data_IF_529820883373
#
_entry.id   IF_529820883373
#
_cell.length_a   1.000
_cell.length_b   1.000
_cell.length_c   1.000
_cell.angle_alpha   90.00
_cell.angle_beta   90.00
_cell.angle_gamma   90.00
#
_symmetry.space_group_name_H-M   'P 1'
#
loop_
_entity.id
_entity.type
_entity.pdbx_description
1 polymer ?
#
# COMPACT_ATOMS: atom_id res chain seq x y z
N UNK A 1 19.20 -14.69 -14.17
CA UNK A 1 18.12 -13.72 -12.98
C UNK A 1 18.90 -12.99 -11.53
N UNK A 2 18.89 -11.49 -11.81
CA UNK A 2 19.65 -10.81 -10.81
C UNK A 2 18.64 -11.51 -9.59
N UNK A 3 19.78 -10.98 -8.53
CA UNK A 3 19.10 -11.75 -7.18
C UNK A 3 19.23 -10.29 -6.57
N UNK A 4 17.66 -10.32 -6.20
CA UNK A 4 17.27 -9.07 -5.31
C UNK A 4 16.98 -9.38 -3.88
N UNK A 5 17.45 -8.51 -3.14
CA UNK A 5 17.29 -8.02 -1.73
C UNK A 5 16.13 -7.09 -1.16
N UNK A 6 15.82 -7.23 0.16
CA UNK A 6 14.99 -5.78 0.55
C UNK A 6 15.56 -4.52 0.48
N UNK A 7 16.74 -4.25 0.51
CA UNK A 7 17.14 -2.91 -0.16
C UNK A 7 17.24 -2.68 -1.31
N UNK A 8 16.71 -3.77 -2.21
CA UNK A 8 16.21 -3.22 -3.79
C UNK A 8 14.85 -2.63 -3.78
N UNK A 9 14.25 -2.98 -2.73
CA UNK A 9 12.82 -2.38 -2.52
C UNK A 9 12.76 -0.52 -2.66
N UNK A 10 11.25 -0.63 -3.80
CA UNK A 10 10.92 1.03 -3.94
C UNK A 10 9.30 1.32 -3.52
N UNK A 11 9.26 1.54 -2.09
CA UNK A 11 7.87 2.04 -1.71
C UNK A 11 7.83 3.53 -1.62
N UNK A 12 6.24 3.54 -1.40
CA UNK A 12 5.40 5.06 -0.79
C UNK A 12 4.45 4.71 0.44
N UNK A 13 4.85 5.44 1.95
CA UNK A 13 3.72 5.14 2.67
C UNK A 13 2.83 5.89 2.51
N UNK A 14 1.68 5.60 2.99
CA UNK A 14 0.38 6.59 2.66
C UNK A 14 -0.63 6.43 4.07
N UNK A 15 -0.86 7.76 4.43
CA UNK A 15 -2.38 7.42 5.33
C UNK A 15 -3.28 8.48 4.88
N UNK A 16 -4.65 7.75 4.93
CA UNK A 16 -5.38 8.44 4.43
C UNK A 16 -5.89 10.07 5.08
N UNK A 17 -5.87 10.58 4.82
CA UNK A 17 -6.79 12.08 5.07
C UNK A 17 -8.78 12.22 5.35
N UNK A 18 -8.89 11.80 6.16
CA UNK A 18 -10.67 12.07 5.49
C UNK A 18 -11.20 13.40 4.91
N UNK A 19 -12.02 12.68 4.30
CA UNK A 19 -12.41 14.42 3.24
C UNK A 19 -13.51 15.46 3.81
N UNK A 20 -13.68 15.37 5.05
CA UNK A 20 -14.01 16.28 6.13
C UNK A 20 -12.73 17.50 6.55
N UNK A 21 -11.69 16.97 6.53
CA UNK A 21 -10.59 17.97 7.03
C UNK A 21 -10.10 19.25 6.22
N UNK A 22 -10.42 20.33 6.38
CA UNK A 22 -9.74 21.22 5.44
C UNK A 22 -8.99 21.65 5.13
N UNK A 23 -8.16 21.68 3.71
CA UNK A 23 -7.00 21.64 2.78
C UNK A 23 -6.04 22.58 3.89
N UNK A 24 -6.85 23.77 4.53
CA UNK A 24 -5.59 24.67 4.98
C UNK A 24 -5.42 24.13 6.40
N UNK A 25 -6.25 23.58 6.80
CA UNK A 25 -5.91 22.70 8.27
C UNK A 25 -4.82 21.37 8.14
N UNK A 26 -4.90 21.29 7.28
CA UNK A 26 -3.51 20.04 6.77
C UNK A 26 -2.38 20.75 6.41
N UNK A 27 -2.62 21.71 5.19
CA UNK A 27 -1.31 22.46 4.79
C UNK A 27 -0.12 22.92 6.28
N UNK A 28 -1.16 23.76 7.04
CA UNK A 28 -0.62 24.11 8.11
C UNK A 28 -0.12 22.92 9.39
N UNK A 29 -0.86 21.93 9.29
CA UNK A 29 -0.24 20.94 10.56
C UNK A 29 0.96 20.47 9.84
N UNK A 30 0.63 19.95 8.59
CA UNK A 30 2.23 19.66 8.18
C UNK A 30 3.15 20.65 8.24
N UNK A 31 3.32 21.67 7.58
CA UNK A 31 4.13 22.54 7.69
C UNK A 31 4.86 22.90 9.59
N UNK A 32 3.88 22.69 10.19
CA UNK A 32 4.18 22.46 11.32
C UNK A 32 5.14 21.25 12.05
N UNK A 33 4.53 20.46 11.89
CA UNK A 33 5.07 19.45 11.96
C UNK A 33 6.56 18.99 12.02
N UNK A 34 6.61 19.34 10.18
CA UNK A 34 8.10 19.45 9.59
C UNK A 34 8.84 20.17 10.63
N UNK A 35 8.48 21.34 11.04
CA UNK A 35 9.69 22.37 11.63
C UNK A 35 9.53 21.75 12.91
N UNK A 36 8.83 21.30 13.85
CA UNK A 36 8.85 20.82 15.12
C UNK A 36 9.44 19.20 15.13
N UNK A 37 9.88 18.36 13.98
CA UNK A 37 10.44 17.54 13.67
C UNK A 37 11.34 17.24 12.99
N UNK A 38 12.52 18.69 13.06
CA UNK A 38 13.22 18.81 11.55
C UNK A 38 14.54 17.31 12.02
N UNK A 39 14.59 16.78 13.10
CA UNK A 39 15.18 16.04 13.34
C UNK A 39 15.08 14.32 12.55
N UNK A 40 13.81 14.42 12.64
CA UNK A 40 13.54 13.09 11.35
C UNK A 40 14.22 13.24 9.91
N UNK A 41 15.30 12.05 9.77
CA UNK A 41 15.53 11.93 8.46
C UNK A 41 14.86 12.25 7.11
N UNK A 42 13.96 12.19 6.77
CA UNK A 42 12.58 11.88 5.86
C UNK A 42 11.73 13.33 6.04
N UNK A 43 11.29 13.53 6.80
CA UNK A 43 10.29 14.38 7.27
C UNK A 43 10.23 15.32 6.20
N UNK A 44 10.95 16.00 5.59
CA UNK A 44 10.55 16.87 4.43
C UNK A 44 10.39 16.33 2.86
N UNK A 45 10.06 14.84 2.94
CA UNK A 45 9.32 14.02 1.91
C UNK A 45 8.01 13.72 2.20
N UNK A 46 7.86 14.29 4.20
CA UNK A 46 6.20 13.72 3.20
C UNK A 46 5.46 15.03 2.85
N UNK A 47 4.56 14.57 2.22
CA UNK A 47 3.57 15.53 1.22
C UNK A 47 2.26 14.84 1.07
N UNK A 48 1.40 15.96 0.94
CA UNK A 48 -0.26 15.58 0.22
C UNK A 48 -0.28 15.29 -1.07
N UNK A 49 -0.95 14.57 -1.13
CA UNK A 49 -1.27 13.84 -2.92
C UNK A 49 -2.68 13.55 -2.63
N UNK A 50 -3.21 12.88 -3.28
CA UNK A 50 -4.51 11.90 -4.57
C UNK A 50 -4.02 10.93 -4.64
N UNK A 51 -4.86 9.81 -4.66
CA UNK A 51 -4.90 8.90 -5.69
C UNK A 51 -5.86 8.43 -6.57
N UNK A 52 -6.13 8.75 -7.62
CA UNK A 52 -6.99 8.01 -8.97
C UNK A 52 -7.52 7.18 -8.40
N UNK A 53 -9.12 7.52 -9.06
CA UNK A 53 -9.33 6.32 -9.28
C UNK A 53 -9.31 5.35 -10.16
N UNK A 54 -9.14 3.96 -9.64
CA UNK A 54 -9.00 2.66 -10.56
C UNK A 54 -9.62 1.50 -10.17
N UNK A 55 -9.59 0.90 -11.40
CA UNK A 55 -10.47 -0.74 -11.48
C UNK A 55 -8.96 -1.51 -10.46
N UNK A 56 -9.56 -2.24 -9.43
CA UNK A 56 -8.68 -3.07 -8.45
C UNK A 56 -9.02 -4.23 -8.43
N UNK A 57 -8.23 -5.25 -8.09
CA UNK A 57 -8.64 -6.72 -7.46
C UNK A 57 -7.83 -6.34 -5.82
N UNK A 58 -8.53 -6.98 -5.17
CA UNK A 58 -8.35 -7.06 -3.81
C UNK A 58 -8.52 -8.46 -3.10
N UNK A 59 -7.78 -8.93 -2.23
CA UNK A 59 -7.67 -9.59 -1.18
C UNK A 59 -7.35 -9.61 0.11
N UNK A 60 -8.30 -10.08 1.61
CA UNK A 60 -7.84 -9.89 2.98
C UNK A 60 -6.72 -11.57 2.83
N UNK A 61 -5.45 -10.86 3.14
CA UNK A 61 -4.43 -12.18 3.37
C UNK A 61 -4.50 -12.24 4.40
N UNK A 62 -4.76 -13.58 5.41
CA UNK A 62 -4.23 -13.85 6.71
C UNK A 62 -3.32 -14.79 7.04
N UNK A 63 -2.13 -14.24 8.00
CA UNK A 63 -0.87 -14.76 7.78
C UNK A 63 0.54 -13.91 7.64
N UNK A 64 1.29 -14.82 7.77
CA UNK A 64 2.87 -13.57 7.60
C UNK A 64 2.99 -13.56 6.23
N UNK A 65 3.78 -12.37 6.09
CA UNK A 65 4.29 -11.49 5.06
C UNK A 65 4.73 -12.25 3.61
N UNK A 66 5.54 -13.15 4.48
CA UNK A 66 6.26 -14.32 3.85
C UNK A 66 5.44 -14.98 2.21
N UNK A 67 3.90 -15.30 3.05
CA UNK A 67 2.99 -15.71 1.96
C UNK A 67 2.37 -15.56 1.89
N UNK A 68 2.39 -14.21 1.56
CA UNK A 68 1.87 -13.31 0.29
C UNK A 68 1.48 -13.78 -0.79
N UNK A 69 2.16 -14.41 -1.22
CA UNK A 69 3.17 -15.29 -2.95
C UNK A 69 1.63 -16.14 -3.07
N UNK A 70 0.89 -16.98 -2.05
CA UNK A 70 -0.08 -17.28 -1.88
C UNK A 70 -1.87 -16.93 -2.49
N UNK A 71 -1.77 -15.50 -1.71
CA UNK A 71 -3.03 -14.70 -1.81
C UNK A 71 -2.80 -13.81 -3.48
N UNK A 72 -1.45 -13.67 -3.67
CA UNK A 72 -1.38 -13.21 -5.20
C UNK A 72 -1.49 -14.18 -6.13
N UNK A 73 -1.15 -15.30 -5.90
CA UNK A 73 -1.63 -16.65 -6.99
C UNK A 73 -3.03 -17.11 -7.22
N UNK A 74 -4.07 -16.74 -5.81
CA UNK A 74 -5.62 -16.61 -5.83
C UNK A 74 -5.56 -15.24 -6.69
N UNK A 75 -5.28 -14.22 -6.30
CA UNK A 75 -5.69 -12.97 -7.32
C UNK A 75 -5.72 -13.31 -8.82
N UNK A 76 -3.92 -13.91 -9.08
CA UNK A 76 -4.23 -13.87 -10.16
C UNK A 76 -5.15 -14.94 -11.23
N UNK A 77 -5.38 -15.82 -10.49
CA UNK A 77 -6.59 -17.02 -11.22
C UNK A 77 -7.75 -16.26 -11.08
N UNK A 78 -8.05 -15.49 -10.19
CA UNK A 78 -9.45 -14.76 -10.40
C UNK A 78 -9.35 -13.90 -10.97
N UNK A 79 -8.59 -13.24 -11.41
CA UNK A 79 -8.74 -11.78 -12.44
C UNK A 79 -8.33 -12.77 -13.89
N UNK A 80 -7.88 -13.44 -14.27
CA UNK A 80 -7.80 -14.55 -15.69
C UNK A 80 -9.30 -14.95 -15.68
N UNK A 81 -9.57 -15.49 -14.48
CA UNK A 81 -10.98 -15.58 -15.06
C UNK A 81 -11.92 -14.87 -15.34
N UNK A 82 -12.09 -13.69 -14.81
CA UNK A 82 -12.83 -12.70 -15.53
C UNK A 82 -12.23 -12.22 -16.72
N UNK A 83 -11.34 -12.08 -17.80
CA UNK A 83 -10.95 -11.31 -18.67
C UNK A 83 -10.41 -10.51 -18.04
N UNK A 84 -9.98 -10.25 -17.11
CA UNK A 84 -8.91 -8.80 -17.02
C UNK A 84 -7.14 -9.32 -16.95
N UNK A 85 -6.77 -8.44 -16.72
CA UNK A 85 -4.88 -8.81 -16.64
C UNK A 85 -4.92 -7.69 -15.23
N UNK A 86 -3.53 -7.58 -14.98
CA UNK A 86 -2.80 -6.78 -14.08
C UNK A 86 -2.14 -5.69 -15.32
N UNK A 87 -2.34 -4.53 -14.33
CA UNK A 87 -1.73 -3.68 -15.57
C UNK A 87 -0.27 -2.87 -14.70
N UNK A 88 0.14 -3.65 -13.78
CA UNK A 88 1.73 -3.15 -13.38
C UNK A 88 2.00 -4.29 -12.16
N UNK A 89 3.27 -4.62 -12.03
CA UNK A 89 3.90 -5.10 -11.27
C UNK A 89 3.64 -4.32 -9.92
N UNK A 90 3.73 -3.73 -9.61
CA UNK A 90 2.60 -2.53 -8.47
C UNK A 90 2.23 -2.53 -7.83
N UNK A 91 2.20 -3.01 -6.43
CA UNK A 91 0.85 -3.56 -5.67
C UNK A 91 0.88 -2.39 -4.23
N UNK A 92 -0.66 -2.38 -3.80
CA UNK A 92 -0.76 -1.46 -2.69
C UNK A 92 -0.91 -2.90 -1.80
N UNK A 93 -0.36 -2.69 -0.20
CA UNK A 93 -1.05 -3.34 1.25
C UNK A 93 -1.64 -2.65 2.33
N UNK A 94 -2.62 -2.44 2.64
CA UNK A 94 -3.44 -1.79 4.04
C UNK A 94 -3.22 -3.33 5.10
N UNK A 95 -1.75 -2.80 5.82
CA UNK A 95 -1.63 -3.10 6.96
C UNK A 95 -2.78 -2.92 7.69
N UNK A 96 -3.91 -4.08 8.43
CA UNK A 96 -4.76 -3.61 9.30
C UNK A 96 -4.29 -4.20 10.61
N UNK A 97 -3.51 -4.62 10.86
CA UNK A 97 -2.79 -4.94 11.98
C UNK A 97 -1.43 -4.62 12.47
N UNK A 98 -0.97 -4.56 14.02
CA UNK A 98 -0.42 -3.47 13.90
C UNK A 98 1.22 -4.77 14.30
N UNK A 99 1.82 -5.28 13.37
CA UNK A 99 3.31 -6.22 13.29
C UNK A 99 3.73 -6.68 14.55
N UNK A 100 3.92 -5.66 15.63
CA UNK A 100 4.31 -5.04 16.93
C UNK A 100 3.94 -6.06 17.43
N UNK A 101 2.93 -6.13 17.61
CA UNK A 101 1.69 -6.74 18.79
C UNK A 101 0.97 -7.91 18.11
N UNK A 102 0.58 -8.28 17.03
CA UNK A 102 0.41 -9.46 16.70
C UNK A 102 0.92 -10.83 16.17
N UNK A 103 0.86 -11.47 16.49
CA UNK A 103 1.38 -13.10 16.04
C UNK A 103 1.41 -13.08 14.81
N UNK A 104 2.43 -13.80 13.80
CA UNK A 104 2.51 -13.71 12.78
C UNK A 104 1.13 -14.24 11.85
N UNK A 105 0.65 -15.51 12.40
CA UNK A 105 -0.52 -16.18 11.82
C UNK A 105 -1.99 -15.33 12.00
N UNK A 106 -1.79 -14.10 12.95
CA UNK A 106 -2.76 -13.65 12.81
C UNK A 106 -3.06 -11.76 12.03
N UNK A 107 -2.07 -11.48 11.41
CA UNK A 107 -1.47 -10.21 10.96
C UNK A 107 -3.10 -10.83 10.05
N UNK A 108 -3.39 -9.11 9.41
CA UNK A 108 -4.10 -9.07 8.73
C UNK A 108 -3.79 -7.91 7.49
N UNK A 109 -3.78 -8.28 6.33
CA UNK A 109 -3.33 -7.13 5.58
C UNK A 109 -4.03 -7.60 3.91
N UNK A 110 -4.84 -6.39 3.53
CA UNK A 110 -6.07 -6.32 2.29
C UNK A 110 -4.17 -5.79 1.47
N UNK A 111 -3.49 -6.98 0.05
CA UNK A 111 -3.25 -6.70 -1.21
C UNK A 111 -4.38 -6.32 -1.98
N UNK A 112 -3.91 -4.95 -2.82
CA UNK A 112 -4.50 -4.50 -3.87
C UNK A 112 -3.49 -4.70 -4.99
N UNK A 113 -3.99 -5.04 -5.92
CA UNK A 113 -3.45 -4.82 -7.94
C UNK A 113 -4.31 -4.08 -8.07
N UNK A 114 -3.87 -2.92 -9.43
CA UNK A 114 -4.52 -2.06 -11.00
C UNK A 114 -4.65 -3.35 -11.70
N UNK A 115 -6.18 -3.33 -12.43
CA UNK A 115 -6.36 -4.34 -13.48
C UNK A 115 -7.05 -3.41 -14.95
N UNK A 116 -7.12 -3.94 -15.84
CA UNK A 116 -7.30 -3.91 -16.89
C UNK A 116 -8.51 -5.11 -17.77
N UNK A 117 -9.28 -4.32 -18.48
CA UNK A 117 -10.05 -5.53 -19.42
C UNK A 117 -9.37 -6.30 -20.47
N UNK A 118 -9.13 -7.50 -20.71
CA UNK A 118 -8.52 -8.05 -21.52
C UNK A 118 -8.87 -7.83 -23.01
N UNK A 119 -8.26 -6.88 -23.63
CA UNK A 119 -8.55 -6.90 -25.25
C UNK A 119 -8.73 -7.81 -25.91
#
# INVERSE_FOLDING_TARGET
>A
MGTWTKADLVYRLEIVIPEFVPDAFIQETLAATQTAKADVERIDQVSIGTIAPAKICHILHVGPYDDEQNSFDTMHAFINAHGAVRTSKTHREIYLSDAQRTAPEKLKTILEVTIAEEA
#
